data_IF_830252134036
#
_entry.id   IF_830252134036
#
_cell.length_a   1.000
_cell.length_b   1.000
_cell.length_c   1.000
_cell.angle_alpha   90.00
_cell.angle_beta   90.00
_cell.angle_gamma   90.00
#
_symmetry.space_group_name_H-M   'P 1'
#
loop_
_entity.id
_entity.type
_entity.pdbx_description
1 polymer ?
#
# COMPACT_ATOMS: atom_id res chain seq x y z
N UNK A 1 15.76 46.54 9.36
CA UNK A 1 16.76 46.09 8.79
C UNK A 1 15.72 44.73 7.94
N UNK A 2 15.45 44.96 6.82
CA UNK A 2 14.84 43.79 5.76
C UNK A 2 15.62 42.82 5.81
N UNK A 3 16.10 41.45 6.28
CA UNK A 3 16.97 40.29 5.66
C UNK A 3 15.86 39.83 4.73
N UNK A 4 16.95 40.04 3.55
CA UNK A 4 16.44 39.54 2.54
C UNK A 4 16.66 38.30 2.44
N UNK A 5 15.58 37.18 2.09
CA UNK A 5 15.89 35.90 2.69
C UNK A 5 16.71 35.55 0.78
N UNK A 6 17.80 35.12 1.28
CA UNK A 6 18.81 34.50 -0.01
C UNK A 6 18.14 33.18 -0.34
N UNK A 7 17.35 32.35 -1.04
CA UNK A 7 16.58 31.58 -1.82
C UNK A 7 17.86 30.74 -1.64
N UNK A 8 17.84 29.40 -0.46
CA UNK A 8 18.19 28.50 -0.04
C UNK A 8 18.92 27.56 -0.89
N UNK A 9 20.34 27.42 -1.47
CA UNK A 9 20.85 26.94 -2.07
C UNK A 9 20.48 25.53 -3.34
N UNK A 10 19.53 24.76 -1.56
CA UNK A 10 19.49 23.26 -2.45
C UNK A 10 17.84 23.71 -2.59
N UNK A 11 17.22 24.59 -2.38
CA UNK A 11 15.70 25.15 -3.20
C UNK A 11 15.37 25.16 -4.60
N UNK A 12 16.91 26.27 -5.21
CA UNK A 12 17.27 26.49 -6.11
C UNK A 12 17.71 25.02 -6.83
N UNK A 13 18.04 24.38 -6.67
CA UNK A 13 18.36 23.02 -7.15
C UNK A 13 17.05 22.14 -7.69
N UNK A 14 16.38 22.30 -6.82
CA UNK A 14 14.87 21.67 -6.95
C UNK A 14 14.06 22.26 -7.80
N UNK A 15 13.98 23.84 -7.96
CA UNK A 15 13.50 24.78 -8.67
C UNK A 15 14.11 24.27 -10.26
N UNK A 16 15.79 24.24 -10.33
CA UNK A 16 16.23 23.80 -11.69
C UNK A 16 15.33 22.24 -12.05
N UNK A 17 15.41 21.57 -11.72
CA UNK A 17 15.02 20.58 -12.20
C UNK A 17 13.52 20.48 -12.38
N UNK A 18 13.10 20.98 -11.68
CA UNK A 18 11.17 21.15 -12.04
C UNK A 18 11.29 21.96 -13.41
N UNK A 19 11.95 23.09 -13.69
CA UNK A 19 12.00 23.40 -15.32
C UNK A 19 12.50 22.68 -16.44
N UNK A 20 13.59 21.86 -15.64
CA UNK A 20 13.66 20.66 -16.62
C UNK A 20 12.84 19.82 -16.97
N UNK A 21 11.54 19.52 -15.99
CA UNK A 21 10.90 18.69 -16.08
C UNK A 21 9.63 19.37 -16.86
N UNK A 22 9.48 20.47 -16.29
CA UNK A 22 8.46 21.27 -17.43
C UNK A 22 8.57 21.04 -18.66
N UNK A 23 10.34 21.73 -19.41
CA UNK A 23 10.65 22.39 -20.71
C UNK A 23 10.28 20.79 -21.39
N UNK A 24 10.64 19.18 -21.12
CA UNK A 24 10.49 18.23 -22.00
C UNK A 24 8.92 17.66 -21.98
N UNK A 25 8.06 17.83 -20.96
CA UNK A 25 6.83 17.35 -21.00
C UNK A 25 5.45 18.50 -21.90
N UNK A 26 6.45 19.45 -21.45
CA UNK A 26 4.77 21.40 -21.82
C UNK A 26 5.12 21.33 -23.26
N UNK A 27 5.77 20.69 -23.96
CA UNK A 27 6.06 20.54 -25.16
C UNK A 27 5.44 19.61 -26.28
N UNK A 28 5.02 18.48 -25.83
CA UNK A 28 4.40 17.44 -26.09
C UNK A 28 2.92 17.94 -26.90
N UNK A 29 2.72 17.51 -28.10
CA UNK A 29 1.26 18.24 -28.40
C UNK A 29 -0.01 17.47 -27.67
N UNK A 30 -1.10 18.11 -27.05
CA UNK A 30 -1.89 17.39 -26.32
C UNK A 30 -2.91 16.59 -27.63
N UNK A 31 -2.73 15.26 -27.45
CA UNK A 31 -3.39 13.99 -28.41
C UNK A 31 -4.55 14.83 -29.43
N UNK A 32 -5.55 15.58 -28.56
CA UNK A 32 -6.60 16.87 -29.25
C UNK A 32 -6.46 17.48 -30.15
N UNK A 33 -5.27 17.66 -30.44
CA UNK A 33 -4.76 18.23 -31.31
C UNK A 33 -4.32 17.56 -33.29
N UNK A 34 -4.81 16.77 -32.75
CA UNK A 34 -3.93 15.61 -34.30
C UNK A 34 -6.20 15.30 -34.45
N UNK A 35 -6.83 16.20 -34.92
CA UNK A 35 -8.06 16.05 -35.35
C UNK A 35 -7.98 16.17 -37.20
N UNK A 36 -7.87 14.89 -37.64
CA UNK A 36 -8.36 14.42 -38.69
C UNK A 36 -8.35 15.06 -40.53
N UNK A 37 -6.84 15.35 -40.52
CA UNK A 37 -6.87 15.45 -42.55
C UNK A 37 -6.00 14.27 -42.60
N UNK A 38 -6.40 13.12 -43.17
CA UNK A 38 -6.23 12.04 -44.05
C UNK A 38 -6.75 10.61 -43.96
N UNK A 39 -8.04 10.78 -44.55
CA UNK A 39 -8.99 9.46 -44.66
C UNK A 39 -8.27 8.78 -46.32
N UNK A 40 -7.19 8.48 -45.98
CA UNK A 40 -7.10 7.40 -47.28
C UNK A 40 -6.89 5.92 -46.73
N UNK A 41 -8.04 5.30 -46.66
CA UNK A 41 -8.07 4.02 -45.76
C UNK A 41 -7.28 2.94 -47.18
N UNK A 42 -5.90 2.50 -47.11
CA UNK A 42 -5.67 1.47 -47.40
C UNK A 42 -4.08 1.24 -47.46
N UNK A 43 -3.59 0.36 -46.33
CA UNK A 43 -2.09 -0.14 -46.45
C UNK A 43 -1.55 0.31 -45.42
N UNK A 44 -1.12 -0.10 -44.01
CA UNK A 44 0.26 -0.56 -43.54
C UNK A 44 0.07 -0.40 -42.08
N UNK A 45 -0.43 -1.21 -41.33
CA UNK A 45 -0.80 -2.16 -39.99
C UNK A 45 -0.02 -2.91 -38.81
N UNK A 46 1.80 -2.29 -39.43
CA UNK A 46 2.71 -3.10 -39.04
C UNK A 46 3.85 -2.76 -38.54
N UNK A 47 4.30 -1.21 -38.90
CA UNK A 47 5.16 -0.32 -38.55
C UNK A 47 4.85 0.74 -37.66
N UNK A 48 3.82 1.14 -37.04
CA UNK A 48 3.47 2.24 -36.12
C UNK A 48 3.86 1.87 -34.73
N UNK A 49 3.85 0.21 -34.37
CA UNK A 49 4.60 -0.37 -32.99
C UNK A 49 5.80 -0.21 -32.44
N UNK A 50 6.58 0.29 -33.67
CA UNK A 50 8.25 -0.02 -33.35
C UNK A 50 8.88 1.30 -33.26
N UNK A 51 8.19 2.67 -33.46
CA UNK A 51 8.15 4.07 -33.55
C UNK A 51 8.28 3.92 -31.83
N UNK A 52 7.39 3.85 -31.27
CA UNK A 52 6.92 4.54 -30.03
C UNK A 52 7.83 3.67 -29.14
N UNK A 53 8.00 2.41 -29.54
CA UNK A 53 8.35 1.56 -28.16
C UNK A 53 10.25 2.15 -27.62
N UNK A 54 10.68 2.65 -28.51
CA UNK A 54 12.19 3.71 -28.38
C UNK A 54 12.04 4.70 -28.27
N UNK A 55 11.17 5.53 -28.10
CA UNK A 55 11.16 7.22 -27.72
C UNK A 55 10.67 7.18 -26.49
N UNK A 56 9.53 5.71 -25.90
CA UNK A 56 9.30 5.39 -24.63
C UNK A 56 10.40 4.71 -23.61
N UNK A 57 11.55 4.43 -24.24
CA UNK A 57 12.36 3.91 -23.31
C UNK A 57 13.43 5.49 -23.09
N UNK A 58 13.52 5.88 -23.93
CA UNK A 58 14.62 6.90 -23.56
C UNK A 58 13.76 8.08 -22.71
N UNK A 59 12.60 8.30 -22.66
CA UNK A 59 11.66 9.45 -22.28
C UNK A 59 11.68 8.57 -20.55
N UNK A 60 11.94 7.30 -20.48
CA UNK A 60 11.69 6.45 -18.84
C UNK A 60 13.15 6.95 -18.49
N UNK A 61 14.47 6.89 -19.28
CA UNK A 61 15.66 6.68 -18.74
C UNK A 61 15.74 8.29 -18.12
N UNK A 62 15.24 9.33 -19.00
CA UNK A 62 15.43 10.80 -18.88
C UNK A 62 14.52 10.85 -17.34
N UNK A 63 13.27 10.56 -17.17
CA UNK A 63 11.99 10.63 -16.00
C UNK A 63 13.10 10.08 -15.25
N UNK A 64 13.70 8.70 -15.08
CA UNK A 64 14.23 8.25 -13.68
C UNK A 64 15.74 8.89 -13.07
N UNK A 65 16.07 9.73 -14.45
CA UNK A 65 17.31 10.17 -13.78
C UNK A 65 16.88 11.51 -13.37
N UNK A 66 15.58 12.57 -13.14
CA UNK A 66 15.51 13.45 -12.58
C UNK A 66 14.20 13.06 -11.70
N UNK A 67 14.10 12.02 -11.49
CA UNK A 67 13.39 11.29 -10.06
C UNK A 67 14.80 11.34 -9.25
N UNK A 68 15.53 10.14 -9.63
CA UNK A 68 16.80 10.20 -8.70
C UNK A 68 17.86 11.30 -8.54
N UNK A 69 17.43 12.38 -9.20
CA UNK A 69 18.61 13.55 -8.94
C UNK A 69 17.71 14.47 -7.87
N UNK A 70 16.30 14.57 -7.99
CA UNK A 70 15.53 15.60 -6.79
C UNK A 70 15.63 14.51 -5.23
N UNK A 71 15.66 13.47 -5.38
CA UNK A 71 16.18 12.83 -3.99
C UNK A 71 17.72 12.72 -3.42
N UNK A 72 18.63 12.81 -4.76
CA UNK A 72 19.99 13.48 -3.96
C UNK A 72 20.09 14.99 -3.53
N UNK A 73 19.35 15.83 -4.25
CA UNK A 73 19.31 17.13 -3.87
C UNK A 73 18.57 16.73 -2.21
N UNK A 74 17.70 16.07 -1.91
CA UNK A 74 16.63 16.03 -0.40
C UNK A 74 17.87 15.33 0.30
N UNK A 75 18.97 14.42 0.06
CA UNK A 75 19.57 13.87 0.95
C UNK A 75 20.92 14.82 0.99
N UNK A 76 21.08 15.60 0.25
CA UNK A 76 22.99 16.55 0.26
C UNK A 76 22.35 17.12 1.69
N UNK A 77 20.64 17.82 1.17
CA UNK A 77 20.43 18.81 2.29
C UNK A 77 20.50 18.65 3.16
N UNK A 78 20.03 17.25 3.42
CA UNK A 78 19.54 16.56 5.28
C UNK A 78 21.23 16.11 5.63
N UNK A 79 22.05 16.11 5.32
CA UNK A 79 23.59 15.97 5.07
C UNK A 79 24.15 17.24 5.86
N UNK A 80 23.62 18.16 5.08
CA UNK A 80 23.86 19.55 5.47
C UNK A 80 23.62 19.83 7.36
N UNK A 81 24.29 20.31 8.44
CA UNK A 81 23.88 20.25 9.31
C UNK A 81 23.49 21.81 9.43
N UNK A 82 23.94 22.49 8.37
CA UNK A 82 23.91 24.22 8.10
C UNK A 82 22.22 24.46 7.93
N UNK A 83 21.68 23.57 7.11
CA UNK A 83 20.59 23.70 6.40
C UNK A 83 19.11 23.75 7.55
N UNK A 84 18.47 24.78 7.37
CA UNK A 84 17.55 24.91 8.56
C UNK A 84 15.93 25.06 7.46
N UNK A 85 16.28 24.42 6.66
CA UNK A 85 14.69 24.88 5.95
C UNK A 85 14.30 23.42 5.15
N UNK A 86 14.67 22.52 5.39
CA UNK A 86 14.02 20.94 4.96
C UNK A 86 13.08 20.64 4.81
N UNK A 87 11.76 21.25 5.84
CA UNK A 87 10.47 21.05 5.43
C UNK A 87 10.23 21.89 4.04
N UNK A 88 10.71 22.91 3.96
CA UNK A 88 10.42 23.83 2.30
C UNK A 88 11.11 22.63 1.20
N UNK A 89 12.23 22.28 1.53
CA UNK A 89 13.05 21.38 0.16
C UNK A 89 12.26 20.26 0.62
N UNK A 90 11.88 19.18 1.43
CA UNK A 90 11.08 17.97 1.17
C UNK A 90 9.73 18.56 0.53
N UNK A 91 8.97 19.47 0.61
CA UNK A 91 8.10 19.84 0.47
C UNK A 91 7.74 20.40 -0.74
N UNK A 92 9.21 20.92 -1.64
CA UNK A 92 9.66 21.52 -3.10
C UNK A 92 9.96 19.74 -4.13
N UNK A 93 10.54 19.01 -3.19
CA UNK A 93 10.81 17.36 -4.02
C UNK A 93 9.57 16.71 -4.11
N UNK A 94 8.51 16.69 -3.11
CA UNK A 94 7.40 16.31 -2.85
C UNK A 94 6.72 16.71 -3.87
N UNK A 95 6.08 17.71 -3.97
CA UNK A 95 5.23 18.27 -5.55
C UNK A 95 6.06 17.74 -6.49
N UNK A 96 7.61 18.13 -6.73
CA UNK A 96 8.22 17.91 -8.41
C UNK A 96 7.84 16.06 -8.30
N UNK A 97 8.46 15.13 -7.34
CA UNK A 97 8.28 14.20 -7.61
C UNK A 97 6.63 13.09 -7.78
N UNK A 98 6.01 14.13 -7.10
CA UNK A 98 4.31 13.76 -7.58
C UNK A 98 4.24 13.68 -9.31
N UNK A 99 4.33 15.38 -9.55
CA UNK A 99 4.22 15.77 -10.96
C UNK A 99 4.68 14.48 -11.55
N UNK A 100 5.83 14.56 -11.66
CA UNK A 100 6.76 13.43 -12.56
C UNK A 100 5.85 11.67 -12.53
N UNK A 101 5.62 12.11 -11.37
CA UNK A 101 5.28 10.18 -10.91
C UNK A 101 3.57 10.28 -12.16
N UNK A 102 2.84 11.02 -11.54
CA UNK A 102 1.52 11.56 -12.45
C UNK A 102 2.02 11.62 -14.10
N UNK A 103 2.82 12.48 -14.29
CA UNK A 103 3.26 12.24 -16.05
C UNK A 103 3.05 10.94 -16.21
N UNK A 104 3.83 9.72 -15.66
CA UNK A 104 4.76 8.59 -15.83
C UNK A 104 3.53 7.92 -15.92
N UNK A 105 2.52 8.04 -15.17
CA UNK A 105 0.86 6.94 -15.01
C UNK A 105 -0.27 7.58 -15.58
N UNK A 106 -0.45 9.11 -15.69
CA UNK A 106 -1.58 10.13 -16.35
C UNK A 106 -1.88 9.60 -17.46
N UNK A 107 -2.92 10.25 -17.94
CA UNK A 107 -3.57 10.24 -19.59
C UNK A 107 -2.91 10.19 -20.34
N UNK A 108 -1.11 9.96 -20.31
CA UNK A 108 -0.50 9.98 -21.70
C UNK A 108 -0.04 8.11 -21.50
N UNK A 109 -0.52 7.36 -20.16
CA UNK A 109 0.07 6.12 -20.18
C UNK A 109 1.46 5.34 -20.51
N UNK A 110 2.42 6.33 -20.76
CA UNK A 110 3.84 6.24 -21.49
C UNK A 110 4.70 5.59 -21.13
N UNK A 111 4.06 4.99 -19.80
CA UNK A 111 5.18 4.03 -19.07
C UNK A 111 4.25 3.14 -18.39
N UNK A 112 4.08 1.92 -17.87
CA UNK A 112 3.55 0.72 -17.79
C UNK A 112 4.44 0.68 -16.34
N UNK A 113 5.64 1.01 -16.33
CA UNK A 113 6.19 1.03 -14.85
C UNK A 113 7.09 1.53 -14.01
N UNK A 114 7.07 2.15 -13.74
CA UNK A 114 8.54 3.24 -13.48
C UNK A 114 9.31 2.74 -12.12
N UNK A 115 11.24 2.00 -12.57
CA UNK A 115 11.44 1.73 -11.82
C UNK A 115 11.97 2.83 -10.45
N UNK A 116 12.07 1.97 -9.65
CA UNK A 116 12.56 2.67 -8.18
C UNK A 116 13.51 3.33 -8.44
N UNK A 117 13.87 4.53 -8.07
CA UNK A 117 15.25 5.40 -8.02
C UNK A 117 15.68 6.13 -6.89
N UNK A 118 15.02 5.83 -5.82
CA UNK A 118 15.46 6.65 -4.63
C UNK A 118 16.91 6.04 -4.16
N UNK A 119 17.47 4.75 -4.84
CA UNK A 119 18.85 3.88 -3.81
C UNK A 119 20.01 3.70 -4.77
N UNK A 120 20.14 4.69 -6.36
CA UNK A 120 20.93 4.84 -6.44
C UNK A 120 22.01 5.45 -6.36
N UNK A 121 23.05 5.40 -6.10
CA UNK A 121 24.27 6.57 -6.16
C UNK A 121 25.02 7.08 -4.54
N UNK A 122 24.26 6.77 -3.29
CA UNK A 122 24.93 7.51 -1.80
C UNK A 122 25.03 6.28 -0.80
N UNK A 123 24.99 5.63 -1.45
CA UNK A 123 25.06 4.67 0.25
C UNK A 123 23.75 3.57 0.82
N UNK A 124 22.46 4.26 0.28
CA UNK A 124 21.46 3.35 0.43
C UNK A 124 21.67 2.54 -0.50
N UNK A 125 21.44 0.77 -0.05
CA UNK A 125 22.09 -0.22 -0.48
C UNK A 125 20.84 -0.83 -1.18
N UNK A 126 20.56 -0.83 -2.91
CA UNK A 126 18.67 -1.99 -2.89
C UNK A 126 19.65 -3.22 -3.12
N UNK A 127 19.19 -4.04 -2.26
CA UNK A 127 19.19 -5.21 -1.75
C UNK A 127 18.47 -6.06 -2.89
N UNK A 128 19.20 -6.42 -3.87
CA UNK A 128 18.83 -7.22 -4.81
C UNK A 128 18.59 -8.52 -4.09
N UNK A 129 17.38 -9.17 -4.99
CA UNK A 129 16.89 -10.60 -4.81
C UNK A 129 17.02 -11.72 -5.93
N UNK A 130 18.66 -11.99 -5.47
CA UNK A 130 19.22 -12.71 -6.43
C UNK A 130 18.18 -14.19 -6.75
N UNK A 131 17.25 -14.36 -6.19
CA UNK A 131 16.33 -15.37 -6.63
C UNK A 131 15.44 -15.44 -7.41
N UNK A 132 14.99 -14.30 -7.54
CA UNK A 132 13.50 -13.40 -9.01
C UNK A 132 13.69 -14.15 -9.84
N UNK A 133 15.37 -14.69 -10.56
CA UNK A 133 15.42 -15.08 -12.06
C UNK A 133 14.73 -16.54 -11.85
N UNK A 134 13.01 -16.53 -12.67
CA UNK A 134 12.62 -17.73 -13.09
C UNK A 134 10.83 -17.80 -13.01
N UNK A 135 10.23 -16.99 -11.78
CA UNK A 135 8.51 -17.12 -11.37
C UNK A 135 8.00 -15.97 -12.33
N UNK A 136 8.01 -16.64 -13.53
CA UNK A 136 6.92 -16.11 -14.53
C UNK A 136 5.35 -16.33 -14.05
N UNK A 137 4.18 -15.82 -13.77
CA UNK A 137 3.28 -15.89 -13.42
C UNK A 137 2.01 -17.06 -13.76
N UNK A 138 2.31 -17.45 -14.41
CA UNK A 138 0.83 -18.72 -15.25
C UNK A 138 2.39 -20.12 -15.17
N UNK A 139 1.92 -21.17 -14.22
CA UNK A 139 3.13 -22.44 -14.97
C UNK A 139 2.27 -22.47 -16.01
N UNK A 140 2.80 -23.27 -16.92
CA UNK A 140 2.44 -23.87 -18.08
C UNK A 140 0.97 -25.01 -17.89
N UNK A 141 1.26 -25.35 -16.87
CA UNK A 141 -0.24 -25.73 -16.36
C UNK A 141 -1.64 -25.33 -16.39
N UNK A 142 -1.28 -23.69 -15.08
CA UNK A 142 -2.51 -23.01 -15.18
C UNK A 142 -2.81 -22.32 -16.05
N UNK A 143 -1.57 -22.32 -17.19
CA UNK A 143 -2.05 -21.78 -18.54
C UNK A 143 -3.11 -22.51 -19.30
N UNK A 144 -2.40 -24.00 -19.08
CA UNK A 144 -3.44 -25.19 -19.94
C UNK A 144 -4.94 -25.40 -19.28
N UNK A 145 -4.73 -25.26 -17.66
CA UNK A 145 -6.21 -25.51 -17.20
C UNK A 145 -7.14 -24.03 -17.70
N UNK A 146 -6.67 -22.86 -17.65
CA UNK A 146 -7.65 -21.68 -17.98
C UNK A 146 -8.01 -21.76 -19.76
N UNK A 147 -7.16 -22.32 -20.48
CA UNK A 147 -7.61 -22.84 -21.41
C UNK A 147 -8.59 -23.83 -22.18
N UNK A 148 -8.34 -24.84 -20.84
CA UNK A 148 -9.21 -25.93 -20.95
C UNK A 148 -10.55 -25.70 -20.69
N UNK A 149 -10.57 -24.74 -19.52
CA UNK A 149 -12.24 -23.80 -19.41
C UNK A 149 -12.74 -23.07 -20.23
N UNK A 150 -11.88 -22.25 -20.92
CA UNK A 150 -11.91 -21.19 -22.48
C UNK A 150 -12.58 -22.18 -23.33
N UNK A 151 -11.88 -23.11 -23.69
CA UNK A 151 -12.52 -23.76 -24.67
C UNK A 151 -13.63 -24.80 -24.53
N UNK A 152 -13.90 -25.02 -23.06
CA UNK A 152 -15.46 -25.54 -22.30
C UNK A 152 -16.16 -24.37 -22.89
N UNK A 153 -15.78 -23.25 -22.40
CA UNK A 153 -16.84 -21.86 -22.59
C UNK A 153 -17.47 -21.57 -23.91
N UNK A 154 -16.41 -21.19 -25.30
CA UNK A 154 -16.17 -21.04 -26.38
C UNK A 154 -16.28 -21.86 -27.20
N UNK A 155 -16.70 -23.29 -26.94
CA UNK A 155 -16.57 -24.37 -27.72
C UNK A 155 -15.71 -24.71 -29.26
N UNK A 156 -14.58 -23.39 -28.77
CA UNK A 156 -13.56 -23.51 -29.90
C UNK A 156 -12.19 -23.86 -29.21
N UNK A 157 -11.26 -25.21 -29.56
CA UNK A 157 -10.05 -25.44 -28.75
C UNK A 157 -9.39 -24.27 -29.34
N UNK A 158 -8.84 -23.25 -28.08
CA UNK A 158 -7.64 -22.33 -29.00
C UNK A 158 -6.62 -23.22 -29.09
N UNK A 159 -5.83 -22.83 -30.08
CA UNK A 159 -4.85 -23.02 -30.63
C UNK A 159 -3.70 -23.46 -29.74
N UNK A 160 -2.90 -25.03 -29.05
CA UNK A 160 -2.03 -24.85 -28.03
C UNK A 160 -1.01 -24.52 -28.46
N UNK A 161 -0.80 -24.49 -30.24
CA UNK A 161 0.87 -23.73 -30.54
C UNK A 161 1.12 -22.01 -30.35
N UNK A 162 -0.14 -21.80 -30.15
CA UNK A 162 -0.70 -20.10 -29.62
C UNK A 162 -0.40 -19.99 -28.30
N UNK A 163 -0.29 -21.11 -27.21
CA UNK A 163 -0.68 -20.82 -26.18
C UNK A 163 1.08 -21.03 -25.56
N UNK A 164 1.70 -21.56 -26.44
CA UNK A 164 3.45 -22.22 -26.40
C UNK A 164 4.19 -20.92 -25.95
N UNK A 165 4.29 -20.00 -24.73
CA UNK A 165 4.65 -18.84 -24.21
C UNK A 165 6.38 -19.44 -24.70
N UNK A 166 7.07 -18.73 -25.30
CA UNK A 166 8.63 -19.18 -25.34
C UNK A 166 8.95 -19.22 -24.12
N UNK A 167 9.49 -20.34 -23.62
CA UNK A 167 10.35 -20.94 -22.53
C UNK A 167 11.18 -20.15 -21.41
N UNK A 168 10.44 -19.80 -21.14
CA UNK A 168 10.79 -20.41 -19.28
C UNK A 168 10.79 -21.68 -18.65
N UNK A 169 11.27 -22.89 -19.10
CA UNK A 169 10.79 -24.21 -18.45
C UNK A 169 11.35 -23.42 -16.92
N UNK A 170 10.02 -23.09 -15.72
CA UNK A 170 10.36 -23.12 -14.39
C UNK A 170 11.77 -24.28 -14.37
N UNK A 171 12.45 -24.08 -13.42
CA UNK A 171 13.69 -24.55 -13.12
C UNK A 171 13.01 -25.26 -11.28
N UNK A 172 12.61 -26.80 -11.57
CA UNK A 172 12.30 -27.15 -10.24
C UNK A 172 12.43 -26.39 -9.09
N UNK A 173 11.23 -25.95 -8.39
CA UNK A 173 11.09 -25.82 -7.09
C UNK A 173 12.50 -26.13 -6.37
N UNK A 174 13.30 -24.59 -5.59
CA UNK A 174 14.70 -24.81 -4.98
C UNK A 174 13.95 -25.90 -4.02
N UNK A 175 15.20 -27.15 -4.30
CA UNK A 175 15.05 -28.21 -3.60
C UNK A 175 15.61 -27.61 -1.86
N UNK A 176 14.94 -26.56 -1.36
CA UNK A 176 15.58 -25.87 -0.31
C UNK A 176 14.85 -26.52 1.04
N UNK A 177 15.14 -26.63 2.43
CA UNK A 177 13.94 -26.94 3.29
C UNK A 177 12.73 -26.30 3.21
N UNK A 178 11.52 -27.25 3.54
CA UNK A 178 10.36 -26.43 3.53
C UNK A 178 10.60 -26.18 5.12
N UNK A 179 9.79 -25.20 5.70
CA UNK A 179 9.80 -24.65 7.07
C UNK A 179 8.76 -26.21 7.86
N UNK A 180 7.83 -26.96 6.91
CA UNK A 180 7.37 -28.56 7.26
C UNK A 180 7.34 -29.04 6.20
N UNK A 181 6.57 -30.55 6.32
CA UNK A 181 6.61 -31.21 4.91
C UNK A 181 5.12 -31.27 4.49
N UNK A 182 4.00 -30.43 5.55
CA UNK A 182 2.85 -29.63 4.89
C UNK A 182 2.89 -28.35 4.34
N UNK A 183 3.66 -27.53 4.23
CA UNK A 183 3.77 -26.42 3.69
C UNK A 183 3.95 -26.69 1.86
N UNK A 184 3.34 -25.38 1.43
CA UNK A 184 3.03 -25.32 0.06
C UNK A 184 4.66 -25.59 -0.47
N UNK A 185 4.62 -25.95 -2.02
CA UNK A 185 5.57 -25.84 -2.47
C UNK A 185 6.74 -24.90 -2.87
N UNK A 186 5.54 -23.58 -2.28
CA UNK A 186 6.62 -22.19 -3.09
C UNK A 186 7.08 -21.80 -1.30
N UNK A 187 6.08 -22.96 -0.25
CA UNK A 187 7.41 -22.14 1.00
C UNK A 187 8.37 -22.65 1.46
N UNK A 188 9.56 -21.79 0.95
CA UNK A 188 10.81 -22.36 1.13
C UNK A 188 11.79 -21.38 1.93
N UNK A 189 12.43 -21.99 2.49
CA UNK A 189 13.88 -21.23 2.92
C UNK A 189 14.94 -21.13 1.90
N UNK A 190 15.61 -19.90 1.48
CA UNK A 190 17.13 -19.87 1.36
C UNK A 190 17.74 -20.82 1.52
N UNK A 191 18.83 -21.20 0.14
CA UNK A 191 19.70 -22.05 0.62
C UNK A 191 20.65 -21.72 1.28
N UNK A 192 20.97 -19.98 1.59
CA UNK A 192 22.32 -19.54 2.89
C UNK A 192 21.80 -18.72 4.00
N UNK A 193 20.58 -19.43 4.49
CA UNK A 193 19.35 -19.00 5.52
C UNK A 193 20.92 -19.40 7.14
N UNK A 194 21.42 -18.42 7.17
CA UNK A 194 22.73 -18.91 7.98
C UNK A 194 21.95 -19.83 9.27
N UNK A 195 22.41 -20.75 9.69
CA UNK A 195 22.02 -22.02 10.24
C UNK A 195 21.96 -21.76 12.09
N UNK A 196 22.48 -20.51 12.34
CA UNK A 196 22.46 -19.93 14.09
C UNK A 196 21.06 -18.75 14.11
N UNK A 197 19.83 -18.55 13.11
CA UNK A 197 19.36 -17.48 13.52
C UNK A 197 18.00 -18.25 14.84
N UNK A 198 17.71 -19.49 14.46
CA UNK A 198 17.02 -20.30 15.36
C UNK A 198 17.81 -21.28 16.54
N UNK A 199 17.70 -21.01 17.49
CA UNK A 199 18.76 -21.76 18.50
C UNK A 199 17.92 -22.26 19.57
N UNK A 200 18.02 -23.10 20.39
CA UNK A 200 16.90 -24.06 21.74
C UNK A 200 16.63 -22.45 22.36
N UNK A 201 17.53 -21.40 22.90
CA UNK A 201 17.59 -20.29 23.14
C UNK A 201 16.29 -19.32 22.67
N UNK A 202 15.95 -19.27 21.35
CA UNK A 202 14.83 -18.58 20.45
C UNK A 202 13.74 -19.66 20.61
N UNK A 203 12.91 -19.32 21.44
CA UNK A 203 11.84 -19.87 21.94
C UNK A 203 10.30 -19.20 20.27
N UNK A 204 10.26 -18.53 20.71
CA UNK A 204 9.64 -17.22 19.93
C UNK A 204 10.02 -17.69 17.82
N UNK A 205 11.26 -17.58 17.83
CA UNK A 205 11.72 -17.60 16.63
C UNK A 205 11.57 -19.20 15.85
N UNK A 206 11.50 -20.18 16.86
CA UNK A 206 11.13 -21.51 16.96
C UNK A 206 9.60 -21.89 16.58
N UNK A 207 8.81 -20.70 17.41
CA UNK A 207 6.92 -20.60 16.86
C UNK A 207 6.73 -20.17 15.36
N UNK A 208 7.22 -19.43 14.95
CA UNK A 208 7.23 -18.85 13.75
C UNK A 208 7.55 -20.17 12.39
N UNK A 209 8.23 -21.12 13.14
CA UNK A 209 8.19 -22.68 11.64
C UNK A 209 7.10 -23.18 12.16
N UNK A 210 6.06 -23.24 13.10
CA UNK A 210 5.17 -23.85 13.51
C UNK A 210 3.83 -22.90 13.43
N UNK A 211 3.31 -22.95 12.42
CA UNK A 211 1.75 -22.58 12.45
C UNK A 211 0.87 -23.25 12.65
N UNK A 212 0.04 -23.31 13.46
CA UNK A 212 -1.14 -24.01 13.42
C UNK A 212 -2.07 -22.66 13.99
N UNK A 213 -3.40 -23.40 12.40
CA UNK A 213 -4.70 -22.76 13.00
C UNK A 213 -5.72 -23.21 13.35
N UNK A 214 -6.58 -22.31 14.22
CA UNK A 214 -8.19 -22.94 14.05
C UNK A 214 -8.63 -22.24 12.84
N UNK A 215 -9.39 -22.62 12.68
CA UNK A 215 -10.69 -21.44 10.84
C UNK A 215 -11.48 -21.77 12.16
N UNK A 216 -12.13 -20.49 12.30
CA UNK A 216 -13.90 -20.17 12.63
C UNK A 216 -14.41 -19.07 10.81
N UNK A 217 -15.68 -19.59 10.71
CA UNK A 217 -15.74 -18.77 10.12
C UNK A 217 -17.41 -17.89 10.07
N UNK A 218 -17.38 -16.54 10.13
CA UNK A 218 -19.03 -16.16 9.94
C UNK A 218 -18.99 -15.09 8.83
N UNK A 219 -20.19 -14.55 8.57
CA UNK A 219 -20.58 -14.30 7.31
C UNK A 219 -20.36 -12.32 7.79
N UNK A 220 -19.79 -11.94 6.67
CA UNK A 220 -18.96 -10.30 6.92
C UNK A 220 -19.52 -9.48 5.92
N UNK A 221 -19.82 -8.40 5.82
CA UNK A 221 -19.87 -7.45 4.55
C UNK A 221 -18.04 -7.67 3.79
N UNK A 222 -18.04 -6.83 2.75
CA UNK A 222 -17.17 -7.44 1.65
C UNK A 222 -16.05 -6.33 2.29
N UNK A 223 -14.79 -7.34 3.11
CA UNK A 223 -14.09 -6.66 3.69
C UNK A 223 -12.95 -5.77 3.06
N UNK A 224 -12.77 -4.43 3.62
CA UNK A 224 -11.60 -3.33 3.03
C UNK A 224 -10.41 -3.42 3.82
N UNK A 225 -10.39 -3.72 5.26
CA UNK A 225 -9.39 -3.26 6.05
C UNK A 225 -9.44 -4.04 7.22
N UNK A 226 -8.62 -5.05 7.90
CA UNK A 226 -8.48 -4.81 8.93
C UNK A 226 -7.24 -4.35 10.00
N UNK A 227 -8.13 -3.92 11.33
CA UNK A 227 -7.11 -3.77 12.42
C UNK A 227 -6.87 -4.50 13.18
N UNK A 228 -6.38 -5.16 14.08
CA UNK A 228 -5.84 -5.86 15.77
C UNK A 228 -5.59 -5.00 16.78
N UNK A 229 -6.24 -4.83 17.60
CA UNK A 229 -5.70 -4.36 19.01
C UNK A 229 -3.92 -4.45 19.62
N UNK A 230 -3.38 -3.48 19.86
CA UNK A 230 -2.11 -4.14 20.00
C UNK A 230 -1.99 -5.45 20.93
N UNK A 231 -2.74 -5.58 21.85
CA UNK A 231 -2.90 -6.77 23.04
C UNK A 231 -3.82 -8.01 22.63
N UNK A 232 -4.47 -7.89 21.00
CA UNK A 232 -4.63 -9.02 19.91
C UNK A 232 -6.04 -9.64 20.67
N UNK A 233 -6.54 -8.57 20.97
CA UNK A 233 -8.07 -8.79 22.26
C UNK A 233 -9.08 -8.25 21.59
N UNK A 234 -9.55 -7.19 20.80
CA UNK A 234 -10.33 -6.56 19.89
C UNK A 234 -10.00 -6.82 18.11
N UNK A 235 -10.30 -7.12 17.75
CA UNK A 235 -10.11 -6.70 16.02
C UNK A 235 -11.44 -5.95 15.54
N UNK A 236 -11.22 -4.89 14.22
CA UNK A 236 -12.13 -3.62 13.86
C UNK A 236 -11.65 -4.63 11.83
N UNK A 237 -13.01 -4.65 11.81
CA UNK A 237 -13.35 -4.43 10.36
C UNK A 237 -14.15 -3.92 9.52
N UNK A 238 -13.12 -3.19 8.76
CA UNK A 238 -13.65 -1.72 7.48
C UNK A 238 -14.25 -2.87 6.67
N UNK A 239 -15.74 -2.63 6.02
CA UNK A 239 -16.03 -3.76 5.37
C UNK A 239 -17.43 -2.66 4.32
N UNK A 240 -16.90 -2.61 3.13
CA UNK A 240 -18.02 -2.43 1.96
C UNK A 240 -19.53 -3.29 1.92
N UNK A 241 -20.14 -3.06 3.13
CA UNK A 241 -21.66 -2.98 2.91
C UNK A 241 -22.84 -2.63 2.40
N UNK A 242 -24.41 -2.97 2.47
CA UNK A 242 -25.32 -2.34 2.16
C UNK A 242 -25.85 -2.77 0.85
N UNK A 243 -26.72 -1.63 -0.10
CA UNK A 243 -27.02 -1.76 -1.48
C UNK A 243 -25.68 -1.91 -2.44
N UNK A 244 -25.15 -2.89 -2.48
CA UNK A 244 -24.14 -3.09 -3.96
C UNK A 244 -22.54 -2.42 -3.17
N UNK A 245 -22.74 -2.62 -1.95
CA UNK A 245 -21.51 -2.40 -1.20
C UNK A 245 -21.06 -1.03 -1.14
N UNK A 246 -22.36 -0.38 -1.04
CA UNK A 246 -21.65 1.06 -0.87
C UNK A 246 -21.62 1.90 0.21
N UNK A 247 -22.41 1.41 1.35
CA UNK A 247 -22.44 1.49 2.60
C UNK A 247 -21.09 1.16 3.16
N UNK A 248 -20.24 2.16 3.93
CA UNK A 248 -19.29 1.90 4.87
C UNK A 248 -19.64 1.03 6.03
N UNK A 249 -19.00 -0.28 6.41
CA UNK A 249 -19.80 -0.47 7.33
C UNK A 249 -18.09 -0.73 8.44
N UNK A 250 -18.31 -0.92 10.08
CA UNK A 250 -16.95 -0.54 10.96
C UNK A 250 -17.97 -1.85 11.61
N UNK A 251 -17.14 -3.42 11.76
CA UNK A 251 -17.67 -4.35 12.76
C UNK A 251 -16.41 -4.46 13.56
N UNK A 252 -16.91 -4.71 14.83
CA UNK A 252 -15.81 -5.01 15.92
C UNK A 252 -15.86 -6.26 16.87
N UNK A 253 -14.69 -6.93 16.67
CA UNK A 253 -14.95 -8.19 17.49
C UNK A 253 -14.44 -8.32 18.61
N UNK A 254 -14.83 -8.36 19.85
CA UNK A 254 -13.92 -8.84 21.29
C UNK A 254 -13.45 -10.08 21.48
N UNK A 255 -12.02 -10.41 21.64
CA UNK A 255 -11.88 -11.90 22.03
C UNK A 255 -11.93 -11.70 23.02
N UNK A 256 -12.72 -12.67 23.75
CA UNK A 256 -12.49 -12.77 25.14
C UNK A 256 -11.33 -14.27 25.22
N UNK A 257 -11.27 -14.84 26.45
CA UNK A 257 -10.74 -16.12 26.97
C UNK A 257 -11.34 -17.67 26.23
N UNK A 258 -12.51 -16.90 25.90
CA UNK A 258 -13.57 -18.37 25.74
C UNK A 258 -13.49 -18.61 24.42
N UNK A 259 -12.53 -19.24 23.94
CA UNK A 259 -11.87 -19.98 22.19
C UNK A 259 -13.28 -20.90 21.79
N UNK A 260 -14.27 -21.33 22.31
CA UNK A 260 -15.18 -22.21 21.67
C UNK A 260 -16.31 -21.75 21.01
N UNK A 261 -16.11 -20.19 21.17
CA UNK A 261 -17.18 -19.40 20.75
C UNK A 261 -16.96 -18.48 19.51
N UNK A 262 -17.83 -18.43 18.89
CA UNK A 262 -17.40 -16.84 18.08
C UNK A 262 -16.74 -15.53 18.40
N UNK A 263 -16.34 -14.92 18.31
CA UNK A 263 -15.99 -13.86 19.04
C UNK A 263 -17.10 -12.56 18.95
N UNK A 264 -17.60 -11.97 19.81
CA UNK A 264 -18.76 -11.23 20.01
C UNK A 264 -18.39 -9.76 19.10
N UNK A 265 -19.70 -10.22 18.30
CA UNK A 265 -19.72 -8.97 16.89
C UNK A 265 -20.00 -7.91 17.13
N UNK A 266 -20.08 -6.93 16.65
CA UNK A 266 -20.82 -5.13 17.04
C UNK A 266 -20.68 -4.62 15.59
N UNK A 267 -21.78 -4.80 14.91
CA UNK A 267 -21.33 -3.10 13.43
C UNK A 267 -21.93 -1.90 14.21
N UNK A 268 -20.87 -1.39 13.38
CA UNK A 268 -21.65 0.28 13.54
C UNK A 268 -21.65 0.58 12.36
N UNK A 269 -22.53 1.37 11.57
CA UNK A 269 -22.63 1.93 10.73
C UNK A 269 -22.35 3.36 11.13
N UNK A 270 -21.49 3.59 10.39
CA UNK A 270 -20.45 5.03 10.87
C UNK A 270 -21.06 5.84 9.53
N UNK A 271 -21.95 5.93 9.76
CA UNK A 271 -22.64 6.99 8.53
C UNK A 271 -21.66 7.70 7.77
N UNK A 272 -20.75 6.69 7.26
CA UNK A 272 -19.50 7.01 6.62
C UNK A 272 -19.80 7.38 5.07
N UNK A 273 -21.15 7.54 4.52
CA UNK A 273 -21.40 6.66 3.09
C UNK A 273 -20.38 6.98 1.61
N UNK A 274 -19.56 8.57 2.34
CA UNK A 274 -18.68 9.00 1.59
C UNK A 274 -17.18 8.87 1.96
N UNK A 275 -17.03 8.30 3.15
CA UNK A 275 -15.21 7.92 4.17
C UNK A 275 -15.16 6.73 4.13
N UNK A 276 -14.64 6.19 3.04
CA UNK A 276 -14.33 4.75 2.62
C UNK A 276 -12.37 4.93 2.61
N UNK A 277 -12.18 6.16 4.07
CA UNK A 277 -11.05 5.80 4.53
C UNK A 277 -10.21 5.00 5.38
N UNK A 278 -8.94 5.18 5.60
CA UNK A 278 -8.04 3.87 6.86
C UNK A 278 -9.19 3.85 8.02
N UNK A 279 -9.08 3.01 8.55
CA UNK A 279 -9.52 2.99 10.14
C UNK A 279 -7.84 2.32 10.80
N UNK A 280 -7.97 2.96 12.16
CA UNK A 280 -7.29 2.67 13.24
C UNK A 280 -7.67 2.44 14.27
N UNK A 281 -6.92 1.38 15.75
CA UNK A 281 -7.72 1.20 16.83
C UNK A 281 -6.62 1.83 17.82
N UNK A 282 -6.61 2.73 18.79
CA UNK A 282 -5.79 3.31 19.56
C UNK A 282 -6.21 3.89 21.18
N UNK A 283 -5.41 4.05 21.78
CA UNK A 283 -5.53 4.08 22.95
C UNK A 283 -6.06 2.90 23.80
N UNK A 284 -5.09 1.83 23.47
CA UNK A 284 -5.72 0.56 24.77
C UNK A 284 -7.14 -0.05 23.92
N UNK A 285 -7.98 0.32 22.97
CA UNK A 285 -9.48 0.02 22.40
C UNK A 285 -10.58 0.94 22.87
N UNK A 286 -10.13 2.11 23.53
CA UNK A 286 -11.41 2.89 23.61
C UNK A 286 -11.63 3.77 22.49
N UNK A 287 -10.88 4.14 21.26
CA UNK A 287 -10.91 5.00 20.42
C UNK A 287 -10.77 4.83 19.25
N UNK A 288 -11.94 4.69 17.85
CA UNK A 288 -11.75 3.60 16.49
C UNK A 288 -11.33 6.02 16.19
N UNK A 289 -10.34 5.43 14.91
CA UNK A 289 -10.32 6.68 14.21
C UNK A 289 -10.66 6.19 12.63
N UNK A 290 -10.90 7.03 12.03
CA UNK A 290 -11.63 6.58 10.80
C UNK A 290 -10.77 7.87 9.70
N UNK A 291 -10.09 7.89 8.96
CA UNK A 291 -9.30 8.60 7.91
C UNK A 291 -10.74 9.43 6.93
N UNK A 292 -10.60 10.74 6.50
CA UNK A 292 -11.42 11.27 5.85
C UNK A 292 -10.68 12.03 4.86
N UNK A 293 -11.31 12.67 3.35
CA UNK A 293 -10.87 13.45 2.89
C UNK A 293 -10.80 15.16 3.75
N UNK A 294 -9.77 15.57 4.34
CA UNK A 294 -9.41 16.44 5.12
C UNK A 294 -9.76 16.64 6.54
N UNK A 295 -9.93 15.64 7.51
CA UNK A 295 -10.19 15.52 8.33
C UNK A 295 -10.20 13.47 9.04
N UNK A 296 -10.23 13.75 10.42
CA UNK A 296 -10.27 12.56 11.17
C UNK A 296 -11.38 12.42 11.90
N UNK A 297 -12.49 11.38 11.45
CA UNK A 297 -13.43 10.96 13.01
C UNK A 297 -13.02 10.15 13.94
N UNK A 298 -13.65 10.42 15.18
CA UNK A 298 -12.98 9.52 15.90
C UNK A 298 -14.40 8.98 17.04
N UNK A 299 -14.00 7.95 17.62
CA UNK A 299 -15.20 7.39 18.18
C UNK A 299 -14.91 6.60 19.67
N UNK A 300 -15.30 7.34 21.24
CA UNK A 300 -14.93 6.47 21.70
C UNK A 300 -15.53 5.32 22.38
N UNK A 301 -15.41 4.28 22.12
CA UNK A 301 -15.40 2.62 21.91
C UNK A 301 -16.21 2.55 23.18
N UNK A 302 -16.10 2.93 24.58
CA UNK A 302 -16.62 2.76 25.59
C UNK A 302 -17.88 3.27 25.87
N UNK A 303 -18.33 4.13 24.85
CA UNK A 303 -19.49 5.50 24.67
C UNK A 303 -20.37 5.19 23.62
N UNK A 304 -19.77 4.21 22.85
CA UNK A 304 -20.81 3.72 22.12
C UNK A 304 -22.46 3.12 22.41
N UNK A 305 -23.45 3.42 21.92
CA UNK A 305 -24.23 2.86 22.38
C UNK A 305 -24.47 1.46 21.74
N UNK A 306 -24.92 0.58 22.76
CA UNK A 306 -24.99 -1.07 22.31
C UNK A 306 -26.35 -1.28 22.08
N UNK A 307 -26.49 -3.11 21.69
CA UNK A 307 -27.84 -3.37 21.71
C UNK A 307 -28.79 -3.90 23.13
N UNK A 308 -27.80 -3.34 23.97
CA UNK A 308 -28.38 -3.65 25.49
C UNK A 308 -28.39 -5.00 25.85
N UNK A 309 -28.88 -5.65 27.18
CA UNK A 309 -28.60 -7.04 27.21
C UNK A 309 -28.57 -7.92 27.02
N UNK A 310 -30.02 -7.40 25.76
CA UNK A 310 -30.71 -8.54 24.67
C UNK A 310 -30.06 -8.47 23.43
N UNK A 311 -29.32 -7.65 23.03
CA UNK A 311 -29.32 -7.83 22.23
C UNK A 311 -30.26 -7.50 20.66
N UNK A 312 -31.31 -6.54 21.61
CA UNK A 312 -32.48 -6.05 20.53
C UNK A 312 -32.98 -4.59 20.20
N UNK A 313 -31.78 -4.13 21.27
CA UNK A 313 -32.06 -2.34 21.25
C UNK A 313 -31.63 -2.00 20.10
N UNK A 314 -32.49 -1.03 19.78
CA UNK A 314 -31.98 0.17 18.55
C UNK A 314 -30.90 0.70 19.14
N UNK A 315 -30.04 1.00 18.00
CA UNK A 315 -28.64 1.84 17.89
C UNK A 315 -28.73 3.06 16.81
N UNK A 316 -28.99 4.27 17.04
CA UNK A 316 -28.96 5.21 16.10
C UNK A 316 -30.52 5.93 16.51
N UNK A 317 -30.38 6.76 15.71
CA UNK A 317 -32.20 7.69 15.51
C UNK A 317 -32.11 7.94 14.06
N UNK A 318 -34.03 7.73 13.69
CA UNK A 318 -34.10 7.77 12.33
C UNK A 318 -35.23 7.13 11.46
N UNK A 319 -35.67 6.72 10.57
CA UNK A 319 -35.78 5.62 9.97
C UNK A 319 -35.15 4.96 8.84
N UNK A 320 -34.90 3.95 9.41
CA UNK A 320 -34.50 3.06 7.92
C UNK A 320 -34.82 2.57 7.01
N UNK A 321 -34.53 2.94 6.09
CA UNK A 321 -35.15 2.65 4.58
C UNK A 321 -34.90 0.81 4.30
N UNK A 322 -35.78 0.01 5.08
CA UNK A 322 -35.75 -1.76 4.19
C UNK A 322 -35.55 -1.54 2.73
N UNK A 323 -36.27 -0.39 2.29
CA UNK A 323 -35.66 -0.98 0.68
C UNK A 323 -34.26 -1.46 0.05
N UNK A 324 -33.30 -0.88 1.15
CA UNK A 324 -32.12 -1.12 -0.02
C UNK A 324 -31.54 -2.46 0.52
N UNK A 325 -31.48 -3.69 1.16
CA UNK A 325 -30.89 -4.31 1.68
C UNK A 325 -31.63 -5.56 1.21
N UNK A 326 -30.63 -6.38 0.47
CA UNK A 326 -30.67 -7.54 -0.33
C UNK A 326 -31.36 -9.09 1.14
N UNK A 327 -31.97 -8.45 2.10
CA UNK A 327 -32.44 -10.09 2.86
C UNK A 327 -33.70 -9.95 2.88
N UNK A 328 -34.06 -11.65 2.65
CA UNK A 328 -35.51 -11.97 2.09
C UNK A 328 -36.06 -11.67 3.35
N UNK A 329 -35.59 -11.90 4.37
CA UNK A 329 -36.57 -11.95 6.36
C UNK A 329 -35.71 -10.24 6.60
N UNK A 330 -37.17 -9.08 6.71
CA UNK A 330 -36.68 -7.68 7.43
C UNK A 330 -36.70 -7.91 8.84
N UNK A 331 -36.91 -8.82 9.22
CA UNK A 331 -36.48 -9.30 10.81
C UNK A 331 -35.28 -9.27 11.39
N UNK A 332 -34.21 -9.83 10.42
CA UNK A 332 -33.21 -10.16 10.59
C UNK A 332 -31.70 -8.91 10.10
N UNK A 333 -32.83 -7.74 9.48
CA UNK A 333 -31.81 -6.85 9.04
C UNK A 333 -31.71 -5.85 10.25
N UNK A 334 -30.49 -5.96 10.61
CA UNK A 334 -29.82 -4.84 11.58
C UNK A 334 -30.58 -3.63 11.59
N UNK A 335 -30.96 -2.71 12.55
CA UNK A 335 -31.98 -1.39 12.44
C UNK A 335 -30.74 -0.59 12.49
N UNK A 336 -29.60 -0.66 12.09
CA UNK A 336 -28.73 1.16 12.03
C UNK A 336 -28.84 2.17 11.60
N UNK A 337 -29.04 2.74 11.95
CA UNK A 337 -28.58 3.98 11.14
C UNK A 337 -27.31 5.06 11.83
N UNK A 338 -26.56 4.18 12.49
CA UNK A 338 -25.26 4.88 12.77
C UNK A 338 -24.97 5.77 14.22
N UNK A 339 -24.07 6.31 14.07
CA UNK A 339 -24.05 6.95 15.57
C UNK A 339 -22.83 7.82 15.22
N UNK A 340 -23.05 9.28 15.39
CA UNK A 340 -22.57 10.40 15.28
C UNK A 340 -20.71 10.51 15.87
N UNK A 341 -19.77 10.69 15.65
CA UNK A 341 -18.62 10.85 15.90
C UNK A 341 -18.53 11.53 17.41
N UNK A 342 -17.70 10.88 18.33
CA UNK A 342 -17.32 11.58 19.72
C UNK A 342 -16.61 12.69 19.35
N UNK A 343 -15.68 12.99 18.78
CA UNK A 343 -14.52 14.05 18.21
C UNK A 343 -14.48 13.97 16.68
N UNK A 344 -14.18 15.14 15.64
CA UNK A 344 -13.83 15.47 14.65
C UNK A 344 -12.77 16.19 14.81
N UNK A 345 -11.57 15.92 14.38
CA UNK A 345 -9.90 16.36 14.07
C UNK A 345 -9.88 16.84 12.30
N UNK A 346 -10.18 18.13 11.96
CA UNK A 346 -10.09 18.96 10.80
C UNK A 346 -8.58 18.89 10.55
N UNK A 347 -7.88 18.68 9.46
CA UNK A 347 -6.62 18.67 9.03
C UNK A 347 -5.89 20.22 8.33
N UNK A 348 -5.14 20.60 8.89
CA UNK A 348 -4.45 21.73 8.62
C UNK A 348 -4.53 21.73 7.52
N UNK A 349 -4.13 20.56 6.10
CA UNK A 349 -4.65 20.66 5.08
C UNK A 349 -5.55 19.55 4.62
N UNK A 350 -6.67 20.89 4.09
CA UNK A 350 -8.24 20.58 3.87
C UNK A 350 -7.69 19.38 2.50
N UNK A 351 -6.55 19.37 1.80
CA UNK A 351 -6.52 18.22 0.48
C UNK A 351 -6.35 17.28 0.84
N UNK A 352 -5.61 16.70 2.13
CA UNK A 352 -5.45 15.78 2.53
C UNK A 352 -6.39 14.38 2.40
N UNK A 353 -6.35 13.05 1.66
CA UNK A 353 -7.10 12.31 1.51
C UNK A 353 -6.34 10.79 2.26
N UNK A 354 -6.55 10.41 3.14
CA UNK A 354 -5.67 9.28 3.76
C UNK A 354 -6.49 7.88 2.61
N UNK A 355 -5.55 7.45 2.31
CA UNK A 355 -5.91 6.09 1.75
C UNK A 355 -5.54 4.87 2.77
N UNK A 356 -4.30 4.87 2.90
CA UNK A 356 -3.78 3.69 4.03
C UNK A 356 -3.09 4.22 4.96
N UNK A 357 -3.41 4.02 6.77
CA UNK A 357 -2.69 4.35 7.35
C UNK A 357 -1.74 3.65 8.65
N UNK A 358 -0.57 3.79 9.17
CA UNK A 358 -0.28 3.15 10.05
C UNK A 358 -0.09 3.91 11.63
N UNK A 359 -0.89 3.81 12.83
CA UNK A 359 0.24 4.37 13.75
C UNK A 359 1.67 4.12 14.46
N UNK A 360 1.79 5.16 14.25
CA UNK A 360 3.64 5.27 15.11
C UNK A 360 3.62 5.51 16.06
N UNK A 361 2.49 6.60 16.89
CA UNK A 361 2.50 6.45 17.92
C UNK A 361 1.26 7.09 18.61
N UNK A 362 0.82 7.60 19.72
CA UNK A 362 -0.50 8.02 20.12
C UNK A 362 -1.10 8.41 19.89
N UNK A 363 -0.28 10.18 18.74
CA UNK A 363 -0.42 11.44 18.17
C UNK A 363 -0.19 10.80 16.78
N UNK A 364 0.90 10.23 16.35
CA UNK A 364 1.31 10.07 14.92
C UNK A 364 0.50 9.14 14.54
N UNK A 365 0.60 9.48 13.19
CA UNK A 365 0.26 8.60 11.68
C UNK A 365 0.84 8.32 10.91
N UNK A 366 1.19 7.40 10.10
CA UNK A 366 1.62 7.24 9.23
C UNK A 366 0.79 7.09 7.83
N UNK A 367 0.92 7.66 6.65
CA UNK A 367 -0.42 8.19 6.22
C UNK A 367 0.37 7.58 4.56
N UNK A 368 -1.17 7.42 3.75
CA UNK A 368 -0.50 7.40 2.19
C UNK A 368 -2.14 7.98 1.45
N UNK A 369 -1.51 9.00 0.66
CA UNK A 369 -2.85 9.73 0.09
C UNK A 369 -3.66 8.72 -0.98
N UNK A 370 -4.97 9.09 -1.22
CA UNK A 370 -5.58 8.51 -2.30
C UNK A 370 -5.51 8.50 -3.64
N UNK A 371 -4.22 9.90 -3.60
CA UNK A 371 -4.52 9.97 -5.00
C UNK A 371 -3.22 11.02 -4.69
N UNK A 372 -1.89 9.95 -4.63
CA UNK A 372 -0.93 10.38 -4.13
C UNK A 372 0.16 9.27 -4.25
N UNK A 373 1.37 9.52 -4.33
CA UNK A 373 2.72 8.34 -4.51
C UNK A 373 3.32 7.87 -3.29
N UNK A 374 2.97 9.04 -2.04
CA UNK A 374 3.59 9.24 -1.03
C UNK A 374 3.66 8.93 0.14
N UNK A 375 4.37 8.82 0.71
CA UNK A 375 3.60 8.62 2.39
C UNK A 375 4.24 9.54 3.15
N UNK A 376 3.47 9.61 4.59
CA UNK A 376 3.71 11.14 5.40
C UNK A 376 3.22 10.78 6.95
N UNK A 377 3.86 11.27 7.57
CA UNK A 377 3.31 11.39 9.03
C UNK A 377 2.29 13.05 9.19
N UNK A 378 0.98 12.82 9.66
CA UNK A 378 0.66 13.55 10.66
C UNK A 378 0.43 13.13 11.58
N UNK A 379 0.29 14.59 12.86
CA UNK A 379 0.21 14.50 14.21
C UNK A 379 -1.40 15.14 14.04
N UNK A 380 -2.15 14.16 14.73
CA UNK A 380 -3.59 14.59 15.00
C UNK A 380 -3.76 15.48 16.43
N UNK A 381 -2.53 15.66 17.38
CA UNK A 381 -2.46 16.65 18.25
C UNK A 381 -2.62 17.94 18.19
N UNK A 382 -1.71 18.09 16.81
CA UNK A 382 -2.30 19.33 16.16
C UNK A 382 -2.62 19.79 14.86
N UNK A 383 -4.06 19.02 14.84
CA UNK A 383 -4.95 18.93 14.17
C UNK A 383 -4.57 18.85 12.74
N UNK A 384 -3.98 17.16 12.72
CA UNK A 384 -3.79 16.78 11.35
C UNK A 384 -2.27 17.65 10.81
N UNK A 385 -1.91 18.16 11.30
CA UNK A 385 -0.28 19.04 10.41
C UNK A 385 0.26 17.66 9.89
N UNK A 386 0.74 17.80 8.97
CA UNK A 386 1.74 17.45 8.27
C UNK A 386 3.06 17.21 8.90
N UNK A 387 4.23 16.54 9.47
CA UNK A 387 5.02 16.72 10.31
C UNK A 387 6.56 16.17 9.46
N UNK A 388 6.43 15.31 8.61
CA UNK A 388 7.16 14.56 7.72
C UNK A 388 6.44 14.36 6.15
N UNK A 389 7.58 14.12 5.32
CA UNK A 389 7.20 13.39 4.10
C UNK A 389 8.67 12.29 4.13
N UNK A 390 8.07 11.18 3.42
CA UNK A 390 8.80 10.13 2.60
C UNK A 390 8.64 9.55 1.34
N UNK A 391 10.08 10.20 1.13
CA UNK A 391 10.39 10.46 -0.43
C UNK A 391 10.69 8.99 -1.02
N UNK A 392 10.94 9.24 -2.60
CA UNK A 392 11.32 7.60 -3.05
C UNK A 392 10.49 6.98 -3.84
N UNK A 393 8.97 6.96 -3.37
CA UNK A 393 8.08 5.45 -4.30
C UNK A 393 7.96 6.34 -5.33
N UNK A 394 8.21 5.09 -6.32
CA UNK A 394 7.38 5.21 -7.77
C UNK A 394 6.24 4.75 -8.10
N UNK A 395 5.51 4.93 -7.16
CA UNK A 395 3.66 3.95 -7.92
C UNK A 395 3.41 4.08 -6.13
N UNK A 396 2.45 3.56 -6.49
CA UNK A 396 1.23 3.63 -5.29
C UNK A 396 1.43 2.84 -4.08
N UNK A 397 1.51 3.31 -2.76
CA UNK A 397 2.39 2.62 -1.63
C UNK A 397 0.85 1.50 -0.78
N UNK A 398 0.91 0.37 -1.49
CA UNK A 398 0.28 0.10 -1.12
C UNK A 398 -0.06 -0.97 0.18
N UNK A 399 1.04 -0.87 1.15
CA UNK A 399 0.99 -1.47 2.89
C UNK A 399 2.10 0.09 3.35
N UNK A 400 1.81 -0.18 4.82
CA UNK A 400 2.75 0.41 5.71
C UNK A 400 2.80 -0.45 6.73
N UNK A 401 4.12 -0.98 7.57
CA UNK A 401 4.02 -1.54 8.57
C UNK A 401 5.71 -0.98 9.51
N UNK A 402 4.81 -1.00 11.27
CA UNK A 402 5.79 -0.80 12.00
C UNK A 402 5.99 -1.73 12.87
N UNK A 403 7.21 -1.95 13.57
CA UNK A 403 7.59 -2.74 14.46
C UNK A 403 7.19 -2.23 16.07
N UNK A 404 6.89 -2.96 16.90
CA UNK A 404 7.02 -2.47 18.47
C UNK A 404 8.57 -2.54 18.66
N UNK A 405 9.40 -3.18 18.18
CA UNK A 405 10.79 -3.43 18.51
C UNK A 405 11.43 -1.64 17.88
N UNK A 406 11.40 -1.07 17.24
CA UNK A 406 12.31 0.09 16.70
C UNK A 406 11.14 1.18 16.23
N UNK A 407 10.51 2.11 17.18
CA UNK A 407 9.38 3.02 16.87
C UNK A 407 10.08 4.17 16.35
N UNK A 408 11.07 4.24 15.61
CA UNK A 408 11.94 4.94 14.52
C UNK A 408 12.20 4.15 13.36
N UNK A 409 11.23 3.15 13.22
CA UNK A 409 11.93 3.00 11.63
C UNK A 409 10.06 2.19 11.20
N UNK A 410 9.95 1.81 9.93
CA UNK A 410 8.54 1.84 9.42
C UNK A 410 8.84 1.42 8.11
N UNK A 411 8.09 0.58 7.69
CA UNK A 411 8.70 -0.20 6.61
C UNK A 411 7.40 0.28 5.56
N UNK A 412 7.57 0.50 4.26
CA UNK A 412 6.50 0.47 3.12
C UNK A 412 6.81 -0.89 2.44
N UNK A 413 5.50 -1.15 1.70
CA UNK A 413 5.63 -1.66 0.44
C UNK A 413 5.04 -0.97 -0.90
N UNK A 414 5.63 -0.90 -1.84
CA UNK A 414 5.02 -0.59 -3.33
C UNK A 414 4.68 -1.02 -4.50
N UNK A 415 3.83 -0.63 -5.53
CA UNK A 415 3.69 -0.57 -6.74
C UNK A 415 4.69 -0.69 -8.01
N UNK A 416 6.05 -0.28 -7.54
CA UNK A 416 7.33 -0.09 -8.35
C UNK A 416 8.16 -1.39 -7.15
N UNK A 417 7.02 -2.02 -7.15
CA UNK A 417 8.37 -3.66 -6.65
C UNK A 417 9.07 -3.63 -5.65
N UNK A 418 9.42 -2.33 -5.04
CA UNK A 418 10.32 -2.44 -3.78
C UNK A 418 9.82 -1.67 -2.64
N UNK A 419 10.28 -2.64 -1.55
CA UNK A 419 10.12 -2.60 -0.22
C UNK A 419 10.80 -1.63 0.44
N UNK A 420 10.36 -0.29 1.30
CA UNK A 420 11.67 0.36 1.79
C UNK A 420 11.78 0.34 3.20
N UNK A 421 12.34 0.11 4.01
CA UNK A 421 12.72 0.71 5.36
C UNK A 421 13.14 2.53 5.28
N UNK A 422 12.22 3.13 6.17
CA UNK A 422 12.65 4.50 6.58
C UNK A 422 13.15 4.62 8.00
N UNK A 423 13.78 5.47 8.66
CA UNK A 423 13.78 6.00 9.31
C UNK A 423 13.12 6.97 9.89
N UNK A 424 12.07 7.38 11.05
CA UNK A 424 10.85 8.27 11.05
C UNK A 424 11.48 9.84 11.23
N UNK A 425 13.14 9.77 10.82
CA UNK A 425 13.30 11.17 10.93
C UNK A 425 14.03 11.74 9.71
N UNK A 426 14.13 10.47 8.89
CA UNK A 426 15.31 10.86 7.90
C UNK A 426 13.67 10.67 6.32
N UNK A 427 14.05 11.96 5.72
CA UNK A 427 12.99 11.79 4.19
C UNK A 427 12.96 10.67 3.55
N UNK A 428 14.21 10.15 3.22
CA UNK A 428 14.80 9.22 2.65
C UNK A 428 14.65 7.51 3.29
N UNK A 429 14.32 6.49 2.39
CA UNK A 429 14.67 5.18 2.70
C UNK A 429 16.09 4.93 3.31
N UNK A 430 16.10 4.13 4.54
CA UNK A 430 17.96 3.43 4.84
C UNK A 430 17.91 2.44 3.73
N UNK A 431 17.02 1.80 3.71
CA UNK A 431 17.64 -0.04 2.98
C UNK A 431 15.86 0.43 2.14
N UNK A 432 16.31 -0.79 1.15
CA UNK A 432 15.45 -0.68 -0.18
C UNK A 432 15.46 -2.20 -0.25
N UNK A 433 14.92 -3.11 -0.35
CA UNK A 433 14.64 -4.37 -1.30
C UNK A 433 13.45 -4.55 -2.26
N UNK A 434 14.24 -5.25 -3.59
CA UNK A 434 13.86 -5.62 -4.54
C UNK A 434 13.02 -6.54 -4.20
N UNK A 435 11.76 -6.60 -3.96
CA UNK A 435 10.18 -7.58 -3.87
C UNK A 435 9.98 -7.96 -4.72
N UNK A 436 9.86 -7.14 -5.99
CA UNK A 436 9.13 -7.75 -6.92
C UNK A 436 9.88 -8.13 -7.96
N UNK A 437 11.13 -8.35 -8.42
CA UNK A 437 11.83 -9.09 -8.86
C UNK A 437 11.86 -7.58 -10.51
N UNK A 438 12.06 -6.34 -9.78
CA UNK A 438 12.25 -4.82 -10.79
C UNK A 438 11.08 -4.77 -11.57
N UNK A 439 9.99 -5.79 -11.48
CA UNK A 439 8.82 -5.11 -12.22
C UNK A 439 7.35 -5.54 -11.84
N UNK A 440 7.23 -6.29 -10.64
CA UNK A 440 5.99 -6.58 -10.55
C UNK A 440 5.81 -6.15 -8.81
N UNK A 441 4.36 -5.19 -8.72
CA UNK A 441 3.96 -4.70 -7.35
C UNK A 441 3.56 -5.18 -6.59
N UNK A 442 4.76 -4.71 -5.29
CA UNK A 442 4.67 -5.59 -3.88
C UNK A 442 3.71 -5.01 -3.23
N UNK A 443 2.15 -5.97 -2.81
CA UNK A 443 1.19 -4.97 -1.82
C UNK A 443 0.99 -5.11 -0.97
N UNK A 444 2.57 -6.18 0.29
CA UNK A 444 2.56 -6.11 1.04
C UNK A 444 3.75 -6.57 1.95
N UNK A 445 4.33 -5.74 2.87
CA UNK A 445 5.07 -6.29 3.54
C UNK A 445 5.41 -5.90 4.87
N UNK A 446 5.65 -6.73 5.88
CA UNK A 446 5.56 -6.78 7.36
C UNK A 446 6.93 -6.91 8.00
N UNK A 447 7.17 -5.61 8.64
CA UNK A 447 8.05 -5.48 9.35
C UNK A 447 7.62 -5.79 10.86
N UNK A 448 8.68 -6.88 11.81
CA UNK A 448 8.54 -7.47 12.82
C UNK A 448 9.76 -7.33 13.90
N UNK A 449 10.01 -7.33 14.75
CA UNK A 449 10.76 -7.77 15.75
C UNK A 449 10.82 -8.99 16.40
N UNK A 450 11.49 -10.12 16.08
CA UNK A 450 11.29 -11.63 17.13
C UNK A 450 12.44 -11.16 18.09
N UNK A 451 12.26 -10.95 19.38
CA UNK A 451 13.72 -11.34 20.09
C UNK A 451 14.55 -10.30 20.32
N UNK A 452 14.32 -9.00 19.35
CA UNK A 452 14.98 -8.35 19.35
C UNK A 452 15.46 -8.26 18.12
N UNK A 453 15.44 -9.35 17.14
CA UNK A 453 15.90 -9.81 15.50
C UNK A 453 15.01 -8.83 14.58
N UNK A 454 15.63 -7.98 13.80
CA UNK A 454 14.07 -7.97 12.70
C UNK A 454 14.20 -8.59 11.71
N UNK A 455 13.50 -8.60 11.45
CA UNK A 455 12.13 -9.35 10.18
C UNK A 455 11.88 -8.52 9.41
N UNK A 456 11.34 -8.84 7.93
CA UNK A 456 11.04 -7.91 6.71
C UNK A 456 10.24 -9.19 6.07
N UNK A 457 9.49 -9.33 5.45
CA UNK A 457 8.41 -10.70 5.25
C UNK A 457 7.71 -9.72 4.06
N UNK A 458 7.63 -10.07 3.07
CA UNK A 458 7.11 -9.29 1.80
C UNK A 458 6.46 -10.17 0.69
N UNK A 459 5.49 -9.77 0.37
CA UNK A 459 4.79 -10.52 -0.43
C UNK A 459 4.38 -9.73 -2.47
N UNK A 460 4.88 -10.30 -3.60
CA UNK A 460 4.48 -9.73 -4.71
C UNK A 460 3.47 -10.56 -5.21
N UNK A 461 2.82 -9.75 -6.31
CA UNK A 461 1.80 -10.78 -7.21
C UNK A 461 2.61 -12.16 -7.76
N UNK A 462 3.61 -12.06 -8.28
CA UNK A 462 4.26 -13.07 -8.80
C UNK A 462 5.48 -13.78 -7.40
N UNK A 463 5.31 -13.31 -6.40
CA UNK A 463 6.38 -13.86 -5.65
C UNK A 463 6.27 -14.00 -4.26
N UNK A 464 5.89 -14.92 -3.23
CA UNK A 464 5.91 -15.25 -2.33
C UNK A 464 7.20 -15.42 -1.56
N UNK A 465 7.74 -14.40 -0.65
CA UNK A 465 9.03 -14.84 -0.25
C UNK A 465 9.35 -13.98 0.80
N UNK A 466 10.12 -15.00 1.90
CA UNK A 466 10.22 -14.36 3.19
C UNK A 466 11.55 -14.35 3.56
N UNK A 467 11.82 -12.72 3.55
CA UNK A 467 13.32 -12.44 4.01
C UNK A 467 13.63 -12.08 5.49
N UNK A 468 14.74 -12.90 5.95
CA UNK A 468 15.62 -12.80 7.26
C UNK A 468 16.38 -11.56 6.96
#
# INVERSE_FOLDING_TARGET
>A
MQLSTIPNQKSSEITVLARRFTRLYSNRPHPEEVEDENQDEDLEDLEVDKVDEVENGKTSEVLKELLASTCAVVRNAHLDPSNRDLDTIDKQADELLQGMIECAYGTHESINFLPSFAHDGFGNSLIEDLETKGVGASSPETVREFIEIMTCYTGRPLNAEAAAFPGVTREPYAQTPKPHDKTSPIARFRQDVPSSIVTEATLTAQAIYQGRCSAMSSNTCSPIGLSLSHNSTCMTLSAAGGWKNRCHVLSYYVFDNNLDDFPYEVDIETGLADMGGPLALIDNRNKILCGGRGEVEVWDVDSLPDHGPKGKKRVGKGKISINDFWHDEPEDIERLTGTDATLTIKFTDPTLDPLRWQRLSDAKILCTQRRGFLCYTIDLQTGGKVTSRYLGHGGEVNCISVSEGDPNAFLTACNDGVVRLYDVRESLPRLSFNAGAGSDPCDTALYIHVEGVPFVISSSHRLESIKV
#
